data_IF_396429060329
#
_entry.id   IF_396429060329
#
_cell.length_a   1.000
_cell.length_b   1.000
_cell.length_c   1.000
_cell.angle_alpha   90.00
_cell.angle_beta   90.00
_cell.angle_gamma   90.00
#
_symmetry.space_group_name_H-M   'P 1'
#
loop_
_entity.id
_entity.type
_entity.pdbx_description
1 polymer ?
#
# COMPACT_ATOMS: atom_id res chain seq x y z
N UNK A 1 -31.28 -80.06 53.73
CA UNK A 1 -31.59 -78.81 53.84
C UNK A 1 -30.24 -77.82 53.97
N UNK A 2 -30.49 -76.69 53.64
CA UNK A 2 -30.10 -75.65 53.38
C UNK A 2 -28.66 -75.46 52.74
N UNK A 3 -28.70 -73.98 51.50
CA UNK A 3 -27.58 -74.04 50.80
C UNK A 3 -26.76 -73.01 51.54
N UNK A 4 -25.97 -72.46 51.15
CA UNK A 4 -25.16 -71.22 50.89
C UNK A 4 -23.64 -71.37 49.73
N UNK A 5 -23.67 -70.69 48.74
CA UNK A 5 -23.27 -69.74 48.32
C UNK A 5 -21.40 -69.27 48.28
N UNK A 6 -21.02 -69.51 47.15
CA UNK A 6 -19.32 -69.38 47.14
C UNK A 6 -19.68 -67.59 46.68
N UNK A 7 -18.85 -66.83 47.14
CA UNK A 7 -18.08 -65.18 46.93
C UNK A 7 -16.84 -65.52 46.60
N UNK A 8 -16.91 -65.07 45.17
CA UNK A 8 -15.31 -64.89 44.87
C UNK A 8 -14.98 -63.41 44.76
N UNK A 9 -13.49 -63.71 45.95
CA UNK A 9 -13.31 -62.24 45.86
C UNK A 9 -12.74 -61.49 44.98
N UNK A 10 -12.97 -60.10 44.15
CA UNK A 10 -12.27 -59.52 43.16
C UNK A 10 -11.14 -58.87 43.48
N UNK A 11 -9.70 -59.61 42.73
CA UNK A 11 -8.64 -58.39 42.24
C UNK A 11 -8.74 -57.61 41.67
N UNK A 12 -9.72 -56.15 41.92
CA UNK A 12 -9.58 -54.97 41.26
C UNK A 12 -8.17 -54.26 40.55
N UNK A 13 -8.29 -54.32 39.63
CA UNK A 13 -6.63 -53.57 38.92
C UNK A 13 -7.06 -51.92 39.08
N UNK A 14 -5.80 -51.32 39.60
CA UNK A 14 -5.97 -50.21 39.16
C UNK A 14 -6.40 -49.50 37.59
N UNK A 15 -7.54 -48.92 37.17
CA UNK A 15 -7.99 -48.62 35.83
C UNK A 15 -6.75 -47.23 35.93
N UNK A 16 -5.75 -47.54 34.66
CA UNK A 16 -4.82 -45.99 34.65
C UNK A 16 -5.97 -45.52 33.54
N UNK A 17 -6.72 -44.33 34.69
CA UNK A 17 -7.39 -43.33 33.52
C UNK A 17 -6.22 -42.46 32.81
N UNK A 18 -6.28 -42.68 31.76
CA UNK A 18 -5.57 -41.50 30.73
C UNK A 18 -6.16 -40.34 30.73
N UNK A 19 -5.72 -39.66 31.36
CA UNK A 19 -6.16 -37.85 30.71
C UNK A 19 -5.97 -38.09 29.73
N UNK A 20 -6.62 -37.81 28.55
CA UNK A 20 -6.58 -37.63 27.39
C UNK A 20 -6.09 -35.89 27.50
N UNK A 21 -5.28 -35.11 27.10
CA UNK A 21 -5.05 -33.92 27.34
C UNK A 21 -5.47 -33.55 26.09
N UNK A 22 -6.73 -32.83 25.94
CA UNK A 22 -7.30 -31.87 24.72
C UNK A 22 -6.23 -31.39 24.54
N UNK A 23 -5.44 -31.26 23.48
CA UNK A 23 -5.00 -29.98 22.44
C UNK A 23 -5.65 -29.47 22.85
N UNK A 24 -5.38 -28.05 22.73
CA UNK A 24 -6.74 -26.51 22.36
C UNK A 24 -6.26 -26.43 20.98
N UNK A 25 -7.88 -27.08 20.97
CA UNK A 25 -8.67 -26.72 19.19
C UNK A 25 -8.43 -24.96 18.84
N UNK A 26 -7.30 -24.83 18.37
CA UNK A 26 -7.42 -23.17 17.56
C UNK A 26 -7.48 -23.41 16.86
N UNK A 27 -8.72 -22.77 16.81
CA UNK A 27 -9.02 -21.86 15.31
C UNK A 27 -8.73 -20.82 14.71
N UNK A 28 -8.42 -20.58 13.75
CA UNK A 28 -8.18 -19.05 13.40
C UNK A 28 -8.66 -19.09 11.66
N UNK A 29 -8.88 -17.59 11.18
CA UNK A 29 -9.31 -17.36 9.95
C UNK A 29 -8.70 -16.00 10.02
N UNK A 30 -8.39 -15.58 8.44
CA UNK A 30 -7.93 -14.49 7.69
C UNK A 30 -9.34 -13.67 6.94
N UNK A 31 -8.97 -12.44 7.09
CA UNK A 31 -9.75 -11.52 5.71
C UNK A 31 -8.37 -11.03 5.20
N UNK A 32 -8.53 -11.33 4.19
CA UNK A 32 -7.38 -10.78 3.01
C UNK A 32 -7.96 -10.08 1.74
N UNK A 33 -6.82 -8.97 2.03
CA UNK A 33 -7.59 -7.70 0.93
C UNK A 33 -6.26 -7.54 0.03
N UNK A 34 -6.25 -7.67 -0.66
CA UNK A 34 -5.23 -7.84 -2.27
C UNK A 34 -5.17 -6.79 -2.91
N UNK A 35 -3.94 -5.93 -3.37
CA UNK A 35 -3.83 -5.59 -4.45
C UNK A 35 -2.51 -5.88 -5.26
N UNK A 36 -2.71 -5.33 -6.65
CA UNK A 36 -1.86 -5.33 -8.01
C UNK A 36 -1.42 -3.95 -8.13
N UNK A 37 -0.31 -3.67 -7.75
CA UNK A 37 0.49 -2.01 -8.44
C UNK A 37 1.34 -2.51 -9.84
N UNK A 38 1.43 -1.17 -10.81
CA UNK A 38 2.39 -1.10 -11.65
C UNK A 38 2.38 0.26 -11.86
N UNK A 39 2.94 1.08 -13.07
CA UNK A 39 3.38 1.97 -13.38
C UNK A 39 3.45 1.85 -14.56
N UNK A 40 2.82 3.46 -15.52
CA UNK A 40 3.06 3.26 -16.84
C UNK A 40 3.76 4.98 -17.31
N UNK A 41 5.03 5.18 -18.21
CA UNK A 41 4.96 6.42 -18.61
C UNK A 41 4.84 6.44 -19.87
N UNK A 42 4.07 7.43 -20.32
CA UNK A 42 3.60 7.63 -21.31
C UNK A 42 5.04 9.23 -21.80
N UNK A 43 5.44 9.29 -22.93
CA UNK A 43 6.01 10.50 -23.27
C UNK A 43 5.20 10.81 -24.74
N UNK A 44 5.01 12.21 -25.07
CA UNK A 44 4.42 12.84 -25.91
C UNK A 44 5.26 13.38 -27.00
N UNK A 45 5.79 13.20 -27.98
CA UNK A 45 6.87 13.73 -28.80
C UNK A 45 6.05 14.43 -29.82
N UNK A 46 6.69 15.28 -30.08
CA UNK A 46 5.49 16.52 -31.10
C UNK A 46 4.85 17.48 -30.32
N UNK A 47 4.62 17.62 -29.34
CA UNK A 47 3.51 18.24 -28.91
C UNK A 47 3.12 19.54 -29.56
N UNK A 48 4.18 20.44 -30.05
CA UNK A 48 3.44 21.67 -30.84
C UNK A 48 2.86 21.16 -32.40
N UNK A 49 3.19 20.27 -32.71
CA UNK A 49 2.54 19.59 -33.68
C UNK A 49 0.46 19.15 -33.53
N UNK A 50 1.13 18.38 -32.23
CA UNK A 50 -0.41 17.60 -32.03
C UNK A 50 -1.01 19.01 -31.75
N UNK A 51 -0.22 19.80 -30.97
CA UNK A 51 -1.87 21.01 -30.63
C UNK A 51 -1.97 21.79 -31.88
N UNK A 52 -1.40 21.93 -32.74
CA UNK A 52 -1.55 22.17 -34.35
C UNK A 52 -2.50 21.57 -34.76
N UNK A 53 -2.71 20.30 -34.82
CA UNK A 53 -2.74 19.08 -36.17
C UNK A 53 -4.82 18.84 -35.47
N UNK A 54 -4.59 19.03 -34.02
CA UNK A 54 -5.83 17.94 -33.22
C UNK A 54 -6.62 19.18 -32.89
N UNK A 55 -7.76 18.96 -33.38
CA UNK A 55 -8.87 20.10 -32.74
C UNK A 55 -9.33 19.84 -31.24
N UNK A 56 -9.83 20.54 -30.80
CA UNK A 56 -10.65 20.49 -28.84
C UNK A 56 -11.65 19.58 -29.04
N UNK A 57 -11.74 18.29 -28.59
CA UNK A 57 -12.49 17.28 -28.43
C UNK A 57 -11.84 15.52 -29.06
N UNK A 58 -10.80 16.30 -29.75
CA UNK A 58 -10.22 15.09 -30.42
C UNK A 58 -9.01 14.56 -29.95
N UNK A 59 -8.33 13.29 -29.66
CA UNK A 59 -7.77 12.65 -29.23
C UNK A 59 -6.87 11.88 -30.16
N UNK A 60 -5.63 11.62 -29.77
CA UNK A 60 -4.34 10.79 -29.82
C UNK A 60 -4.36 9.26 -28.58
N UNK A 61 -4.93 8.12 -29.73
CA UNK A 61 -4.77 6.85 -28.80
C UNK A 61 -2.87 6.42 -28.26
N UNK A 62 -2.75 6.31 -27.37
CA UNK A 62 -1.33 5.39 -27.24
C UNK A 62 -1.57 3.81 -27.77
N UNK A 63 -0.24 3.34 -28.07
CA UNK A 63 -0.12 2.37 -27.83
C UNK A 63 -1.04 1.75 -26.48
N UNK A 64 -1.26 0.08 -26.93
CA UNK A 64 -1.65 -0.72 -25.62
C UNK A 64 -0.60 -1.35 -24.97
N UNK A 65 -0.71 -1.27 -23.87
CA UNK A 65 -0.46 -1.58 -22.61
C UNK A 65 -0.63 -2.21 -21.36
N UNK A 66 0.18 -2.76 -20.70
CA UNK A 66 -0.51 -3.60 -19.29
C UNK A 66 -0.26 -2.93 -18.09
N UNK A 67 -0.77 -2.68 -17.27
CA UNK A 67 -0.29 -2.66 -15.94
C UNK A 67 -1.44 -2.94 -14.75
N UNK A 68 -0.74 -3.28 -14.10
CA UNK A 68 -1.61 -3.89 -12.92
C UNK A 68 -2.42 -4.99 -13.33
N UNK A 69 -1.62 -6.11 -14.00
CA UNK A 69 -2.72 -7.18 -15.07
C UNK A 69 -3.40 -6.59 -15.74
N UNK A 70 -3.64 -5.47 -16.26
CA UNK A 70 -4.51 -5.34 -16.92
C UNK A 70 -4.17 -4.72 -18.34
N UNK A 71 -4.99 -5.07 -19.49
CA UNK A 71 -4.58 -3.82 -20.74
C UNK A 71 -5.25 -3.03 -20.92
N UNK A 72 -4.75 -1.79 -21.69
CA UNK A 72 -4.64 -0.21 -20.72
C UNK A 72 -4.41 0.28 -21.67
N UNK A 73 -4.91 1.39 -22.39
CA UNK A 73 -4.90 2.54 -23.50
C UNK A 73 -4.57 3.65 -23.02
N UNK A 74 -4.22 4.83 -23.36
CA UNK A 74 -3.74 6.36 -22.67
C UNK A 74 -4.88 7.15 -23.89
N UNK A 75 -5.77 8.02 -23.55
CA UNK A 75 -6.40 8.80 -24.68
C UNK A 75 -5.77 10.20 -24.13
N UNK A 76 -5.23 10.73 -25.53
CA UNK A 76 -4.29 12.36 -25.14
C UNK A 76 -5.14 13.31 -25.75
N UNK A 77 -5.30 14.39 -25.06
CA UNK A 77 -6.43 15.45 -25.55
C UNK A 77 -5.15 16.72 -25.88
N UNK A 78 -4.29 16.96 -26.94
CA UNK A 78 -3.45 17.89 -26.46
C UNK A 78 -4.38 19.50 -26.40
N UNK A 79 -5.76 19.72 -26.74
CA UNK A 79 -6.34 20.88 -27.24
C UNK A 79 -8.11 20.72 -26.16
N UNK A 80 -7.60 19.61 -24.96
CA UNK A 80 -8.85 19.18 -24.47
C UNK A 80 -9.62 18.72 -24.55
N UNK A 81 -10.75 17.86 -23.74
CA UNK A 81 -12.01 17.13 -24.40
C UNK A 81 -12.98 17.61 -24.45
N UNK A 82 -13.33 18.93 -24.16
CA UNK A 82 -14.64 19.61 -24.39
C UNK A 82 -13.93 21.17 -24.30
N UNK A 83 -14.95 22.12 -25.13
CA UNK A 83 -14.60 23.12 -25.04
C UNK A 83 -14.69 24.03 -23.77
N UNK A 84 -15.06 23.90 -22.75
CA UNK A 84 -14.11 23.88 -21.47
C UNK A 84 -13.14 23.55 -20.96
N UNK A 85 -12.38 23.06 -21.25
CA UNK A 85 -11.25 22.66 -21.06
C UNK A 85 -10.14 23.23 -22.50
N UNK A 86 -10.76 23.90 -23.23
CA UNK A 86 -9.80 24.06 -24.38
C UNK A 86 -8.21 24.99 -24.33
N UNK A 87 -8.02 25.15 -22.95
CA UNK A 87 -6.76 26.01 -22.77
C UNK A 87 -6.18 24.90 -21.85
N UNK A 88 -6.50 23.42 -21.56
CA UNK A 88 -6.05 22.12 -20.83
C UNK A 88 -5.71 21.47 -21.68
N UNK A 89 -4.62 20.61 -21.56
CA UNK A 89 -4.00 19.07 -22.56
C UNK A 89 -5.14 18.59 -21.06
N UNK A 90 -5.65 17.46 -21.48
CA UNK A 90 -6.53 16.05 -20.91
C UNK A 90 -5.99 15.01 -21.59
N UNK A 91 -6.34 14.07 -20.13
CA UNK A 91 -5.64 12.66 -20.15
C UNK A 91 -5.67 11.46 -19.62
N UNK A 92 -6.43 10.69 -20.43
CA UNK A 92 -7.04 9.24 -19.77
C UNK A 92 -6.63 7.99 -19.78
N UNK A 93 -5.92 7.16 -19.11
CA UNK A 93 -5.97 5.72 -18.60
C UNK A 93 -7.45 4.77 -19.05
N UNK A 94 -7.48 4.42 -20.15
CA UNK A 94 -8.73 3.29 -20.16
C UNK A 94 -8.54 2.28 -20.39
N UNK A 95 -9.17 1.53 -19.68
CA UNK A 95 -9.37 0.19 -19.69
C UNK A 95 -9.94 -0.88 -21.48
N UNK A 96 -9.30 -1.81 -21.59
CA UNK A 96 -9.96 -2.20 -22.98
C UNK A 96 -11.00 -3.39 -22.53
N UNK A 97 -11.64 -3.21 -23.56
CA UNK A 97 -13.26 -3.87 -23.05
C UNK A 97 -13.20 -5.08 -22.89
N UNK A 98 -12.58 -6.31 -22.50
CA UNK A 98 -12.58 -7.04 -21.56
C UNK A 98 -12.24 -7.34 -20.06
N UNK A 99 -11.91 -5.88 -19.70
CA UNK A 99 -11.71 -5.92 -18.23
C UNK A 99 -13.07 -4.86 -17.84
N UNK A 100 -14.18 -5.87 -17.60
CA UNK A 100 -15.18 -4.97 -17.17
C UNK A 100 -15.02 -5.52 -15.83
N UNK A 101 -15.39 -4.39 -14.70
CA UNK A 101 -15.70 -4.59 -13.33
C UNK A 101 -14.34 -4.43 -12.30
N UNK A 102 -13.36 -3.29 -12.77
CA UNK A 102 -11.98 -3.33 -12.16
C UNK A 102 -12.40 -2.37 -10.90
N UNK A 103 -11.74 -2.63 -9.97
CA UNK A 103 -11.42 -1.50 -8.96
C UNK A 103 -10.06 -1.40 -8.82
N UNK A 104 -9.99 0.02 -9.38
CA UNK A 104 -8.53 0.73 -9.03
C UNK A 104 -8.56 2.35 -8.68
N UNK A 105 -7.16 2.36 -8.25
CA UNK A 105 -6.76 3.64 -7.81
C UNK A 105 -5.69 3.94 -8.97
N UNK A 106 -5.89 5.47 -9.48
CA UNK A 106 -4.70 5.65 -10.90
C UNK A 106 -4.50 6.96 -10.22
N UNK A 107 -2.93 7.27 -9.82
CA UNK A 107 -2.14 8.84 -9.56
C UNK A 107 -1.54 9.05 -10.89
N UNK A 108 -1.85 10.56 -11.37
CA UNK A 108 -1.43 11.21 -12.50
C UNK A 108 -0.40 12.31 -12.02
N UNK A 109 0.92 11.85 -12.36
CA UNK A 109 1.99 13.00 -12.64
C UNK A 109 2.72 13.01 -13.83
N UNK A 110 2.56 14.31 -13.80
CA UNK A 110 3.77 14.91 -15.10
C UNK A 110 5.45 14.78 -14.63
N UNK A 111 6.28 14.03 -15.41
CA UNK A 111 7.51 14.33 -14.91
C UNK A 111 8.68 15.22 -15.27
N UNK A 112 9.25 15.60 -14.63
CA UNK A 112 10.59 16.88 -14.51
C UNK A 112 11.42 15.98 -16.17
N UNK A 113 12.43 16.37 -16.63
CA UNK A 113 13.81 16.25 -17.55
C UNK A 113 14.80 15.15 -16.59
N UNK A 114 14.58 14.88 -15.77
CA UNK A 114 15.49 14.38 -14.86
C UNK A 114 14.63 12.65 -14.36
N UNK A 115 13.55 12.73 -14.91
CA UNK A 115 12.13 12.07 -14.97
C UNK A 115 11.48 11.55 -13.47
N UNK A 116 11.76 12.74 -12.54
CA UNK A 116 11.28 12.45 -11.02
C UNK A 116 9.69 13.47 -11.42
N UNK A 117 8.64 13.10 -10.41
CA UNK A 117 7.59 13.29 -10.66
C UNK A 117 7.54 15.09 -10.00
N UNK A 118 6.91 15.67 -10.64
CA UNK A 118 6.73 17.52 -9.88
C UNK A 118 5.72 17.47 -9.18
N UNK A 119 5.99 17.33 -8.06
CA UNK A 119 4.86 17.86 -6.62
C UNK A 119 3.63 18.76 -7.20
N UNK A 120 3.86 19.55 -7.42
CA UNK A 120 2.49 20.28 -7.76
C UNK A 120 1.36 19.41 -8.87
N UNK A 121 2.19 18.74 -9.63
CA UNK A 121 0.89 18.39 -10.67
C UNK A 121 0.32 16.99 -10.72
N UNK A 122 0.62 16.27 -9.20
CA UNK A 122 0.09 15.16 -8.69
C UNK A 122 -1.39 15.26 -9.10
N UNK A 123 -2.22 14.16 -9.55
CA UNK A 123 -3.70 14.09 -9.82
C UNK A 123 -4.01 12.66 -9.01
N UNK A 124 -4.93 12.63 -8.09
CA UNK A 124 -5.82 13.89 -7.53
C UNK A 124 -4.59 14.54 -6.47
N UNK A 125 -5.22 15.50 -6.26
CA UNK A 125 -4.11 16.97 -5.51
C UNK A 125 -3.82 16.80 -4.16
N UNK A 126 -5.24 15.62 -3.49
CA UNK A 126 -4.93 15.20 -2.26
C UNK A 126 -4.62 13.60 -2.21
N UNK A 127 -3.09 13.30 -1.32
CA UNK A 127 -2.81 11.97 -2.18
C UNK A 127 -3.44 10.77 -1.20
N UNK A 128 -4.78 11.46 -0.40
CA UNK A 128 -5.40 10.50 0.46
C UNK A 128 -6.67 10.16 -0.44
N UNK A 129 -7.16 11.10 -1.42
CA UNK A 129 -8.34 10.58 -2.44
C UNK A 129 -7.96 9.97 -3.57
N UNK A 130 -8.59 8.68 -3.87
CA UNK A 130 -8.39 7.83 -4.56
C UNK A 130 -9.59 7.94 -5.50
N UNK A 131 -8.92 8.12 -6.97
CA UNK A 131 -10.22 8.18 -7.99
C UNK A 131 -10.61 6.73 -8.24
N UNK A 132 -12.20 6.34 -8.16
CA UNK A 132 -12.66 5.05 -7.89
C UNK A 132 -13.37 5.31 -8.88
N UNK A 133 -13.57 4.94 -10.30
CA UNK A 133 -14.06 4.73 -11.40
C UNK A 133 -15.08 3.71 -11.76
N UNK A 134 -16.12 3.44 -11.66
CA UNK A 134 -16.87 2.16 -12.27
C UNK A 134 -17.38 2.23 -13.47
N UNK A 135 -17.14 1.07 -13.94
CA UNK A 135 -17.47 0.70 -15.39
C UNK A 135 -18.79 1.26 -16.24
N UNK A 136 -19.07 2.41 -16.67
CA UNK A 136 -19.99 2.69 -17.38
C UNK A 136 -19.17 4.25 -18.77
N UNK A 137 -18.46 3.74 -18.50
CA UNK A 137 -17.81 4.53 -19.79
C UNK A 137 -16.78 5.55 -20.09
N UNK A 138 -16.21 6.43 -18.97
CA UNK A 138 -15.40 7.08 -18.51
C UNK A 138 -13.93 6.47 -18.08
N UNK A 139 -12.73 7.32 -18.26
CA UNK A 139 -11.70 6.56 -18.11
C UNK A 139 -10.95 7.25 -17.06
N UNK A 140 -9.84 6.85 -16.38
CA UNK A 140 -9.55 7.33 -15.43
C UNK A 140 -8.27 8.38 -15.73
N UNK A 141 -8.64 9.62 -15.36
CA UNK A 141 -7.80 10.66 -15.80
C UNK A 141 -8.36 12.14 -15.75
N UNK A 142 -8.13 13.04 -15.73
CA UNK A 142 -8.44 14.22 -15.71
C UNK A 142 -8.98 15.02 -17.14
N UNK A 143 -10.29 16.07 -17.07
CA UNK A 143 -10.57 17.16 -17.91
C UNK A 143 -8.99 18.40 -17.84
N UNK A 144 -8.52 18.45 -16.56
CA UNK A 144 -7.78 19.52 -16.65
C UNK A 144 -6.49 18.98 -16.14
N UNK A 145 -5.84 18.28 -16.88
CA UNK A 145 -4.21 17.56 -16.22
C UNK A 145 -3.72 18.86 -16.15
N UNK A 146 -3.12 19.80 -17.29
CA UNK A 146 -1.88 21.27 -17.21
C UNK A 146 -2.59 21.65 -17.94
N UNK A 147 -2.88 23.61 -17.48
CA UNK A 147 -3.12 24.20 -18.80
C UNK A 147 -1.81 24.10 -19.75
N UNK A 148 -2.30 24.70 -21.13
CA UNK A 148 -0.78 24.90 -21.77
C UNK A 148 -0.40 25.58 -21.92
N UNK A 149 -0.38 26.81 -20.92
CA UNK A 149 0.80 28.16 -21.38
C UNK A 149 1.19 27.62 -19.96
N UNK A 150 1.05 26.96 -19.14
CA UNK A 150 1.68 26.46 -17.46
C UNK A 150 2.76 25.44 -18.41
N UNK A 151 2.66 24.57 -18.99
CA UNK A 151 3.17 23.71 -20.09
C UNK A 151 4.05 24.26 -20.69
N UNK A 152 3.61 24.85 -21.75
CA UNK A 152 4.50 25.84 -23.08
C UNK A 152 5.47 26.53 -21.95
N UNK A 153 5.10 27.48 -20.95
CA UNK A 153 6.27 28.07 -20.18
C UNK A 153 7.17 27.40 -19.18
N UNK A 154 7.15 26.19 -18.89
CA UNK A 154 7.62 25.21 -17.91
C UNK A 154 8.96 24.70 -18.52
N UNK A 155 10.02 24.27 -17.73
CA UNK A 155 10.71 22.90 -18.39
C UNK A 155 10.75 21.67 -18.37
N UNK A 156 9.25 21.12 -17.88
CA UNK A 156 8.83 19.85 -18.31
C UNK A 156 8.10 19.44 -19.48
N UNK A 157 8.04 20.71 -20.49
CA UNK A 157 8.34 20.38 -22.00
C UNK A 157 9.76 20.83 -22.24
N UNK A 158 10.13 19.85 -22.49
CA UNK A 158 11.81 19.71 -23.34
C UNK A 158 11.70 20.44 -24.38
N UNK A 159 12.19 21.50 -24.70
CA UNK A 159 12.09 22.08 -25.99
C UNK A 159 12.73 22.10 -26.96
N UNK A 160 13.83 21.45 -27.14
CA UNK A 160 14.68 20.71 -27.84
C UNK A 160 14.39 19.39 -28.78
N UNK A 161 13.47 18.53 -27.64
CA UNK A 161 12.74 16.98 -28.48
C UNK A 161 11.17 17.45 -28.22
N UNK A 162 10.99 19.08 -28.28
CA UNK A 162 9.41 19.16 -28.49
C UNK A 162 8.11 17.84 -27.67
N UNK A 163 9.13 17.51 -26.75
CA UNK A 163 8.52 16.39 -25.73
C UNK A 163 7.74 16.85 -24.04
N UNK A 164 6.63 16.01 -23.44
CA UNK A 164 6.87 16.21 -22.12
C UNK A 164 6.17 14.49 -21.70
N UNK A 165 6.48 14.05 -20.24
CA UNK A 165 6.32 12.68 -19.80
C UNK A 165 5.43 12.89 -19.27
N UNK A 166 4.09 11.89 -18.54
CA UNK A 166 3.80 11.94 -17.68
C UNK A 166 3.30 9.87 -17.47
N UNK A 167 3.50 9.91 -15.78
CA UNK A 167 3.29 8.72 -15.30
C UNK A 167 2.20 8.15 -15.07
N UNK A 168 1.92 7.52 -14.84
CA UNK A 168 0.77 6.45 -14.10
C UNK A 168 0.68 5.45 -13.57
N UNK A 169 0.54 5.68 -12.01
CA UNK A 169 0.80 4.79 -10.84
C UNK A 169 -0.97 4.31 -11.00
N UNK A 170 -0.87 2.53 -11.24
CA UNK A 170 -1.94 2.26 -11.05
C UNK A 170 -2.29 0.89 -9.81
N UNK A 171 -3.03 0.75 -8.76
CA UNK A 171 -3.51 0.07 -8.08
C UNK A 171 -4.73 -0.15 -8.04
N UNK A 172 -4.67 -1.50 -8.48
CA UNK A 172 -6.07 -2.68 -8.43
C UNK A 172 -6.37 -3.42 -7.52
N UNK A 173 -7.42 -2.97 -7.15
CA UNK A 173 -8.20 -3.59 -5.85
C UNK A 173 -8.55 -5.39 -6.03
N UNK A 174 -8.06 -6.32 -5.62
CA UNK A 174 -8.83 -7.59 -6.07
C UNK A 174 -9.88 -7.77 -4.71
N UNK A 175 -10.94 -8.42 -4.93
CA UNK A 175 -12.03 -8.92 -4.24
C UNK A 175 -11.53 -9.47 -2.82
N UNK A 176 -11.90 -9.43 -1.87
CA UNK A 176 -11.31 -9.52 -0.26
C UNK A 176 -12.17 -10.87 -0.10
N UNK A 177 -11.12 -11.54 0.53
CA UNK A 177 -11.73 -13.11 0.58
C UNK A 177 -11.13 -13.50 2.13
N UNK A 178 -12.42 -14.40 2.54
CA UNK A 178 -11.95 -15.15 3.87
C UNK A 178 -11.37 -16.19 3.77
N UNK A 179 -10.16 -16.78 4.79
CA UNK A 179 -9.29 -18.09 4.81
C UNK A 179 -9.36 -18.37 6.04
N UNK A 180 -9.74 -19.75 5.92
CA UNK A 180 -8.97 -20.51 7.12
C UNK A 180 -7.60 -20.85 7.43
N UNK A 181 -6.99 -20.88 8.73
CA UNK A 181 -5.50 -20.98 8.62
C UNK A 181 -5.71 -22.17 9.63
N UNK A 182 -5.70 -23.68 9.57
CA UNK A 182 -5.32 -24.61 10.04
C UNK A 182 -4.01 -24.05 11.18
N UNK A 183 -3.71 -24.49 12.18
CA UNK A 183 -3.13 -24.36 13.41
C UNK A 183 -1.76 -24.55 12.98
N UNK A 184 -1.35 -25.46 11.88
CA UNK A 184 -0.30 -25.65 11.74
C UNK A 184 0.59 -24.66 10.79
N UNK A 185 0.03 -23.59 9.81
CA UNK A 185 0.31 -22.43 9.40
C UNK A 185 0.86 -21.44 10.49
N UNK A 186 0.48 -21.26 11.58
CA UNK A 186 0.63 -20.28 12.70
C UNK A 186 2.01 -20.70 13.02
N UNK A 187 2.37 -21.98 13.14
CA UNK A 187 3.74 -22.47 13.93
C UNK A 187 4.76 -22.49 12.63
N UNK A 188 4.48 -22.07 11.62
CA UNK A 188 5.90 -21.97 10.58
C UNK A 188 6.19 -20.49 10.35
N UNK A 189 5.45 -19.89 10.68
CA UNK A 189 5.95 -18.19 10.85
C UNK A 189 6.59 -18.07 12.56
N UNK A 190 5.92 -18.69 13.50
CA UNK A 190 6.26 -18.09 14.88
C UNK A 190 7.70 -19.04 15.06
N UNK A 191 8.15 -20.44 13.72
CA UNK A 191 8.93 -21.34 14.06
C UNK A 191 10.88 -20.14 14.03
N UNK A 192 10.48 -19.14 13.29
CA UNK A 192 11.86 -18.31 12.98
C UNK A 192 12.54 -17.58 14.27
N UNK A 193 11.59 -17.78 15.49
CA UNK A 193 12.57 -17.12 16.45
C UNK A 193 13.23 -17.98 16.88
N UNK A 194 15.10 -18.43 16.66
CA UNK A 194 15.62 -19.12 17.67
C UNK A 194 15.21 -19.42 18.94
N UNK A 195 15.22 -20.25 19.50
CA UNK A 195 15.13 -20.51 20.83
C UNK A 195 16.21 -19.93 21.46
N UNK A 196 16.12 -18.49 22.38
CA UNK A 196 17.35 -18.15 22.59
C UNK A 196 16.91 -18.92 23.97
N UNK A 197 18.19 -19.81 24.49
CA UNK A 197 18.52 -20.61 25.60
C UNK A 197 18.04 -19.67 27.02
N UNK A 198 17.42 -20.60 28.11
CA UNK A 198 17.04 -19.93 29.02
C UNK A 198 17.40 -19.22 30.22
N UNK A 199 18.93 -18.75 29.46
CA UNK A 199 19.41 -18.40 30.91
C UNK A 199 19.78 -17.00 30.60
N UNK A 200 18.94 -16.15 29.47
CA UNK A 200 19.44 -14.56 29.83
C UNK A 200 19.18 -13.80 30.76
N UNK A 201 18.36 -14.35 31.24
CA UNK A 201 17.54 -13.72 33.26
C UNK A 201 19.17 -14.02 33.81
N UNK A 202 19.98 -14.84 34.12
CA UNK A 202 21.07 -15.03 34.84
C UNK A 202 21.96 -14.39 34.69
N UNK A 203 22.37 -13.89 33.21
CA UNK A 203 23.61 -13.39 32.75
C UNK A 203 23.32 -11.99 32.92
N UNK A 204 21.99 -10.95 32.86
CA UNK A 204 22.03 -9.66 33.19
C UNK A 204 22.37 -9.39 34.80
N UNK A 205 21.35 -10.57 35.85
CA UNK A 205 21.85 -10.61 37.17
C UNK A 205 23.10 -10.11 37.45
N UNK A 206 24.33 -10.97 36.85
CA UNK A 206 25.46 -10.78 37.09
C UNK A 206 26.06 -9.74 36.93
N UNK A 207 25.45 -9.02 35.81
CA UNK A 207 26.55 -7.57 35.57
C UNK A 207 25.58 -6.41 36.35
N UNK A 208 24.68 -6.44 36.83
CA UNK A 208 23.97 -5.51 37.96
C UNK A 208 24.69 -5.60 39.51
N UNK A 209 24.95 -6.87 39.81
CA UNK A 209 25.92 -7.17 41.14
C UNK A 209 27.03 -6.53 41.68
N UNK A 210 27.49 -6.40 40.50
CA UNK A 210 29.57 -6.24 40.15
C UNK A 210 29.37 -4.91 39.72
N UNK A 211 29.07 -3.47 40.54
CA UNK A 211 29.75 -2.73 39.99
C UNK A 211 29.94 -1.12 40.65
N UNK A 212 31.04 -1.19 41.50
CA UNK A 212 31.08 0.02 42.56
C UNK A 212 31.23 1.47 42.12
N UNK A 213 30.64 2.54 43.08
CA UNK A 213 30.28 3.67 42.40
C UNK A 213 31.02 4.90 41.76
N UNK A 214 30.56 5.06 41.00
CA UNK A 214 31.31 6.69 40.18
C UNK A 214 29.90 7.66 40.55
N UNK A 215 30.03 8.72 40.96
CA UNK A 215 29.64 10.08 40.69
C UNK A 215 28.21 10.62 40.43
N UNK A 216 27.63 10.75 41.20
CA UNK A 216 26.30 11.67 40.69
C UNK A 216 26.53 13.21 41.33
N UNK A 217 27.34 14.14 40.48
CA UNK A 217 27.22 15.40 40.93
C UNK A 217 26.49 16.12 40.68
N UNK A 218 25.97 16.11 42.31
CA UNK A 218 24.85 17.51 42.36
C UNK A 218 25.47 18.80 42.50
N UNK A 219 24.73 19.52 41.21
CA UNK A 219 25.17 20.82 41.17
C UNK A 219 23.67 21.66 42.08
N UNK A 220 24.31 22.00 43.58
CA UNK A 220 23.55 23.43 44.02
C UNK A 220 23.83 24.64 42.98
N UNK A 221 22.86 25.01 43.11
CA UNK A 221 23.28 27.03 43.02
C UNK A 221 21.92 27.70 43.69
N UNK A 222 22.01 27.46 44.70
CA UNK A 222 21.37 28.75 45.70
C UNK A 222 21.51 30.08 45.39
N UNK A 223 20.23 30.61 45.44
CA UNK A 223 20.34 32.27 46.12
C UNK A 223 19.90 33.03 44.88
N UNK A 224 19.52 34.82 44.90
CA UNK A 224 18.17 35.01 45.60
C UNK A 224 17.56 36.14 44.88
N UNK A 225 16.56 36.07 45.35
CA UNK A 225 15.36 37.63 45.45
C UNK A 225 15.82 39.01 44.43
N UNK A 226 14.43 39.18 43.88
CA UNK A 226 13.79 40.60 43.90
C UNK A 226 14.17 41.34 42.31
N UNK A 227 13.15 42.68 42.36
CA UNK A 227 11.66 42.65 42.77
C UNK A 227 11.32 43.83 41.38
N UNK A 228 10.48 43.41 41.27
CA UNK A 228 9.40 44.80 40.46
C UNK A 228 9.96 45.77 39.79
N UNK A 229 9.33 46.14 39.06
CA UNK A 229 8.14 47.28 38.43
C UNK A 229 9.20 48.54 38.01
N UNK A 230 9.02 49.15 36.95
CA UNK A 230 8.34 50.11 36.07
C UNK A 230 7.72 50.30 35.27
#
# INVERSE_FOLDING_TARGET
MFRRLLTAVGLSSPDTTATTAVAPEHSASAIVAETVSGSHVLTIHGYSQTKELIRNGQCVRSGAFTVAGHRCVIDYYPNGESPATADWVSIYLKLERRSTDVKAQVKLGLLDKDGEPVPTYWYPKNPDQVCSYTVDGEGWGTHRFIERKALEASDYLVKEDDCFRVRFDVVVFKEIRTEKRDADDAACRASSIVALPPDLGRHLGRLLSGWEGADVVRICTTSRCGSSGS
#
